data_IF_643240540421
#
_entry.id   IF_643240540421
#
_cell.length_a   1.000
_cell.length_b   1.000
_cell.length_c   1.000
_cell.angle_alpha   90.00
_cell.angle_beta   90.00
_cell.angle_gamma   90.00
#
_symmetry.space_group_name_H-M   'P 1'
#
loop_
_entity.id
_entity.type
_entity.pdbx_description
1 polymer ?
#
# COMPACT_ATOMS: atom_id res chain seq x y z
N UNK A 1 1.66 14.67 -9.36
CA UNK A 1 0.66 14.63 -8.77
C UNK A 1 0.42 13.32 -8.32
N UNK A 2 -0.16 12.75 -7.21
CA UNK A 2 0.07 11.57 -6.51
C UNK A 2 0.85 10.12 -7.39
N UNK A 3 0.75 9.79 -8.29
CA UNK A 3 1.52 9.00 -9.70
C UNK A 3 2.70 9.66 -9.40
N UNK A 4 3.31 10.54 -9.12
CA UNK A 4 4.72 11.40 -9.04
C UNK A 4 5.48 11.00 -8.43
N UNK A 5 3.90 10.93 -6.95
CA UNK A 5 4.86 10.77 -5.50
C UNK A 5 5.32 9.33 -5.07
N UNK A 6 4.50 8.72 -5.89
CA UNK A 6 4.65 7.35 -5.40
C UNK A 6 5.81 6.65 -6.32
N UNK A 7 5.50 6.92 -7.59
CA UNK A 7 7.31 6.62 -8.26
C UNK A 7 7.94 7.21 -7.46
N UNK A 8 8.01 8.52 -7.53
CA UNK A 8 9.56 9.14 -6.46
C UNK A 8 9.65 8.63 -5.53
N UNK A 9 8.84 7.44 -4.45
CA UNK A 9 9.33 6.76 -3.30
C UNK A 9 9.76 5.74 -3.65
N UNK A 10 9.34 4.68 -4.86
CA UNK A 10 9.81 3.58 -5.12
C UNK A 10 10.92 3.76 -5.60
N UNK A 11 11.65 4.63 -6.44
CA UNK A 11 12.78 4.81 -6.98
C UNK A 11 13.62 5.26 -5.56
N UNK A 12 13.41 6.17 -4.41
CA UNK A 12 14.32 6.63 -3.74
C UNK A 12 14.99 5.40 -2.66
N UNK A 13 13.54 4.46 -2.37
CA UNK A 13 13.77 3.38 -1.27
C UNK A 13 13.82 1.94 -2.03
N UNK A 14 14.38 1.26 -3.36
CA UNK A 14 14.40 0.70 -4.13
C UNK A 14 14.42 -0.89 -3.17
N UNK A 15 15.50 -1.11 -1.53
CA UNK A 15 15.81 -1.97 -1.23
C UNK A 15 14.91 -1.93 -0.24
N UNK A 16 13.52 -1.36 0.36
CA UNK A 16 12.57 -1.08 1.32
C UNK A 16 11.20 -2.23 0.81
N UNK A 17 11.11 -2.73 1.45
CA UNK A 17 10.18 -4.00 1.37
C UNK A 17 8.89 -3.50 1.58
N UNK A 18 8.26 -2.65 2.77
CA UNK A 18 7.29 -1.59 2.94
C UNK A 18 6.65 -0.38 1.57
N UNK A 19 7.75 -0.20 1.74
CA UNK A 19 7.63 0.92 0.46
C UNK A 19 6.99 0.78 -0.98
N UNK A 20 7.86 -0.59 -1.34
CA UNK A 20 7.54 -1.00 -2.63
C UNK A 20 5.76 -1.67 -2.65
N UNK A 21 5.35 -2.57 -1.18
CA UNK A 21 4.45 -3.22 -1.08
C UNK A 21 3.29 -1.78 -1.58
N UNK A 22 3.52 -1.05 -0.75
CA UNK A 22 2.21 0.17 -0.59
C UNK A 22 2.56 1.29 -2.01
N UNK A 23 3.26 0.98 -2.95
CA UNK A 23 3.62 1.52 -3.94
C UNK A 23 2.75 0.95 -4.65
N UNK A 24 3.07 -0.41 -4.98
CA UNK A 24 2.03 -1.09 -6.02
C UNK A 24 0.91 -1.03 -5.39
N UNK A 25 0.39 -1.49 -4.47
CA UNK A 25 -0.66 -1.44 -3.52
C UNK A 25 -1.68 -0.11 -4.16
N UNK A 26 -0.66 1.23 -4.14
CA UNK A 26 -1.38 2.38 -4.47
C UNK A 26 -1.52 2.75 -6.24
N UNK A 27 -0.41 2.12 -7.11
CA UNK A 27 -0.47 2.27 -8.07
C UNK A 27 -1.84 0.97 -9.16
N UNK A 28 -1.84 0.21 -8.38
CA UNK A 28 -2.88 -0.92 -8.40
C UNK A 28 -4.60 0.17 -8.27
N UNK A 29 -4.94 1.13 -7.06
CA UNK A 29 -5.83 1.14 -6.43
C UNK A 29 -6.25 2.42 -7.49
N UNK A 30 -5.15 3.83 -8.36
CA UNK A 30 -5.19 4.53 -8.81
C UNK A 30 -5.73 3.70 -10.21
N UNK A 31 -5.12 2.49 -10.82
CA UNK A 31 -6.05 1.94 -11.91
C UNK A 31 -7.31 1.30 -12.28
N UNK A 32 -7.56 1.01 -11.07
CA UNK A 32 -8.99 0.36 -10.67
C UNK A 32 -10.17 1.14 -11.01
N UNK A 33 -10.84 0.52 -12.62
CA UNK A 33 -12.00 1.49 -12.94
C UNK A 33 -12.38 3.10 -13.28
N UNK A 34 -10.51 3.38 -13.86
CA UNK A 34 -9.83 5.24 -13.94
C UNK A 34 -8.81 4.71 -14.97
N UNK A 35 -9.84 5.03 -16.12
CA UNK A 35 -8.61 5.32 -17.48
C UNK A 35 -7.95 6.23 -17.39
N UNK A 36 -8.37 7.52 -17.20
CA UNK A 36 -7.36 8.78 -17.32
C UNK A 36 -6.32 8.20 -15.84
N UNK A 37 -5.82 7.74 -15.17
CA UNK A 37 -5.05 7.38 -14.05
C UNK A 37 -4.42 6.49 -14.30
N UNK A 38 -4.77 5.01 -15.16
CA UNK A 38 -4.44 4.32 -15.99
C UNK A 38 -3.58 4.67 -16.61
N UNK A 39 -3.31 5.51 -17.91
CA UNK A 39 -2.77 6.02 -18.61
C UNK A 39 -1.35 7.20 -18.34
N UNK A 40 -1.82 7.72 -16.44
CA UNK A 40 -0.87 8.05 -16.00
C UNK A 40 0.32 7.09 -15.61
N UNK A 41 -0.07 5.92 -15.08
CA UNK A 41 0.46 5.02 -14.24
C UNK A 41 1.27 3.61 -15.45
N UNK A 42 0.66 3.92 -16.97
CA UNK A 42 1.74 3.59 -18.05
C UNK A 42 2.16 4.51 -18.66
N UNK A 43 3.62 4.62 -17.67
CA UNK A 43 4.65 5.63 -18.07
C UNK A 43 5.80 4.44 -17.13
N UNK A 44 7.06 4.29 -18.76
CA UNK A 44 8.15 3.46 -18.23
C UNK A 44 8.83 3.75 -17.01
N UNK A 45 8.84 4.73 -16.75
CA UNK A 45 9.38 4.91 -15.29
C UNK A 45 8.58 4.16 -14.34
N UNK A 46 7.24 4.24 -14.12
CA UNK A 46 6.62 3.64 -13.13
C UNK A 46 6.23 2.43 -13.51
N UNK A 47 6.39 1.72 -14.78
CA UNK A 47 6.40 0.74 -15.12
C UNK A 47 7.73 -0.23 -14.56
N UNK A 48 8.80 0.35 -14.61
CA UNK A 48 9.95 0.05 -14.33
C UNK A 48 10.03 -0.14 -12.70
N UNK A 49 9.41 0.78 -11.99
CA UNK A 49 9.12 0.67 -10.24
C UNK A 49 8.71 -0.72 -10.22
N UNK A 50 7.32 -0.72 -10.81
CA UNK A 50 6.75 -2.25 -10.78
C UNK A 50 8.00 -3.45 -10.93
N UNK A 51 8.45 -3.47 -12.17
CA UNK A 51 8.97 -4.39 -12.70
C UNK A 51 10.03 -4.92 -11.40
N UNK A 52 11.02 -3.83 -11.27
CA UNK A 52 12.03 -3.95 -9.79
C UNK A 52 11.71 -4.55 -8.46
N UNK A 53 10.39 -3.83 -8.29
CA UNK A 53 10.01 -4.64 -6.78
C UNK A 53 9.69 -5.80 -6.97
N UNK A 54 8.46 -6.35 -8.16
CA UNK A 54 8.63 -7.96 -8.10
C UNK A 54 9.83 -8.28 -8.55
N UNK A 55 10.90 -8.16 -9.40
CA UNK A 55 12.68 -8.85 -9.31
C UNK A 55 12.85 -9.18 -7.88
N UNK A 56 12.86 -8.28 -6.95
CA UNK A 56 13.35 -7.88 -5.68
C UNK A 56 12.21 -8.24 -4.17
N UNK A 57 11.69 -8.36 -4.72
CA UNK A 57 10.61 -8.44 -3.41
C UNK A 57 9.84 -10.09 -3.71
N UNK A 58 10.19 -11.19 -3.33
CA UNK A 58 9.10 -12.17 -3.19
C UNK A 58 8.30 -12.41 -2.67
N UNK A 59 7.79 -11.51 -1.67
CA UNK A 59 6.72 -11.44 -1.44
C UNK A 59 5.49 -11.09 -2.16
N UNK A 60 5.01 -12.24 -2.02
CA UNK A 60 3.91 -12.40 -2.86
C UNK A 60 2.37 -11.65 -3.19
N UNK A 61 2.18 -11.00 -2.14
CA UNK A 61 2.05 -9.63 -2.08
C UNK A 61 2.03 -8.44 -3.44
N UNK A 62 3.00 -8.23 -3.01
CA UNK A 62 3.75 -6.96 -3.84
C UNK A 62 3.46 -7.78 -5.38
N UNK A 63 4.06 -8.93 -5.68
CA UNK A 63 4.10 -9.26 -6.98
C UNK A 63 2.37 -9.51 -7.64
N UNK A 64 1.53 -9.79 -6.47
CA UNK A 64 -0.11 -9.59 -6.65
C UNK A 64 -0.61 -8.81 -6.68
N UNK A 65 -0.41 -7.16 -6.14
CA UNK A 65 -0.49 -5.73 -6.29
C UNK A 65 0.20 -5.30 -7.38
N UNK A 66 1.38 -5.74 -7.93
CA UNK A 66 1.97 -5.07 -9.25
C UNK A 66 1.46 -5.81 -10.69
N UNK A 67 0.53 -7.18 -10.16
CA UNK A 67 0.05 -8.27 -11.50
C UNK A 67 -0.82 -7.11 -12.11
N UNK A 68 -1.45 -7.17 -10.84
CA UNK A 68 -3.09 -6.30 -10.82
C UNK A 68 -3.05 -4.78 -10.98
N UNK A 69 -2.30 -4.54 -10.56
CA UNK A 69 -1.91 -3.08 -11.71
C UNK A 69 -2.16 -3.37 -13.25
N UNK A 70 -1.01 -3.94 -13.70
CA UNK A 70 -0.61 -4.40 -15.07
C UNK A 70 -1.90 -4.89 -16.05
N UNK A 71 -2.76 -5.56 -14.81
CA UNK A 71 -4.18 -6.22 -15.42
C UNK A 71 -4.86 -5.30 -15.71
N UNK A 72 -5.21 -3.78 -14.85
CA UNK A 72 -5.93 -2.66 -14.67
C UNK A 72 -5.33 -2.31 -16.04
N UNK A 73 -4.63 -2.10 -16.32
CA UNK A 73 -3.46 -0.96 -17.51
C UNK A 73 -3.69 -1.63 -18.67
N UNK A 74 -4.10 -2.90 -18.68
CA UNK A 74 -4.45 -3.80 -19.85
C UNK A 74 -5.77 -3.11 -20.61
N UNK A 75 -6.50 -3.73 -19.27
CA UNK A 75 -7.93 -3.02 -19.52
C UNK A 75 -8.53 -1.82 -20.06
N UNK A 76 -7.81 -0.55 -19.43
CA UNK A 76 -8.02 0.59 -19.24
C UNK A 76 -7.53 1.48 -20.32
N UNK A 77 -5.77 1.16 -20.37
CA UNK A 77 -5.33 1.66 -21.47
C UNK A 77 -4.68 1.02 -22.44
N UNK A 78 -5.11 -0.24 -22.78
CA UNK A 78 -5.19 -1.14 -23.63
C UNK A 78 -3.76 -2.04 -23.68
N UNK A 79 -4.70 -3.33 -23.80
CA UNK A 79 -2.86 -4.43 -23.77
C UNK A 79 -2.07 -4.41 -24.75
N UNK A 80 -2.26 -4.01 -26.09
CA UNK A 80 -0.78 -3.96 -27.20
C UNK A 80 -0.07 -2.33 -26.57
N UNK A 81 -0.87 -1.60 -25.79
CA UNK A 81 0.39 -0.28 -25.54
C UNK A 81 0.69 -0.94 -24.57
N UNK A 82 0.05 -1.53 -23.45
CA UNK A 82 0.95 -1.72 -22.10
C UNK A 82 2.35 -2.70 -23.08
N UNK A 83 2.19 -3.46 -23.84
CA UNK A 83 3.46 -4.31 -24.31
C UNK A 83 4.23 -3.69 -24.84
N UNK A 84 4.08 -2.47 -25.73
CA UNK A 84 4.54 -1.45 -26.10
C UNK A 84 5.40 -0.96 -25.38
N UNK A 85 4.54 -0.17 -24.38
CA UNK A 85 5.81 0.51 -23.07
C UNK A 85 6.56 -0.79 -22.04
N UNK A 86 6.13 -1.49 -22.23
CA UNK A 86 6.70 -3.12 -21.29
C UNK A 86 8.08 -3.06 -21.81
N UNK A 87 8.22 -3.18 -23.52
CA UNK A 87 9.51 -3.65 -24.27
C UNK A 87 10.28 -3.43 -23.27
N UNK A 88 10.91 -2.09 -23.56
CA UNK A 88 11.98 -1.10 -22.89
C UNK A 88 12.06 -1.54 -21.31
N UNK A 89 10.96 -2.03 -20.28
CA UNK A 89 11.32 -2.16 -18.88
C UNK A 89 11.87 -3.72 -18.80
N UNK A 90 11.10 -4.59 -20.09
CA UNK A 90 11.91 -6.39 -20.32
C UNK A 90 13.28 -6.12 -20.60
N UNK A 91 13.85 -5.34 -21.27
CA UNK A 91 14.60 -5.03 -21.82
C UNK A 91 15.66 -4.94 -20.47
N UNK A 92 15.97 -3.43 -19.75
CA UNK A 92 16.43 -3.45 -18.36
C UNK A 92 15.80 -3.99 -17.83
N UNK A 93 15.06 -4.81 -16.92
CA UNK A 93 15.43 -5.97 -15.85
C UNK A 93 15.18 -7.00 -16.08
N UNK A 94 15.02 -7.63 -17.04
CA UNK A 94 15.08 -9.19 -17.44
C UNK A 94 13.62 -9.63 -16.98
N UNK A 95 12.40 -8.64 -16.56
CA UNK A 95 10.92 -9.17 -16.20
C UNK A 95 9.97 -9.25 -17.35
N UNK A 96 10.35 -10.72 -17.71
CA UNK A 96 9.22 -10.49 -18.98
C UNK A 96 7.53 -10.00 -18.45
N UNK A 97 7.16 -9.98 -19.13
CA UNK A 97 5.51 -8.94 -18.87
C UNK A 97 4.40 -10.68 -19.32
N UNK A 98 4.90 -11.67 -20.14
CA UNK A 98 3.94 -12.58 -20.12
C UNK A 98 4.34 -13.54 -18.67
N UNK A 99 5.25 -13.35 -17.64
CA UNK A 99 5.40 -14.52 -16.92
C UNK A 99 4.42 -13.86 -15.48
N UNK A 100 4.80 -12.53 -15.78
CA UNK A 100 3.77 -11.59 -15.01
C UNK A 100 2.15 -12.06 -15.26
N UNK A 101 1.91 -11.53 -16.41
CA UNK A 101 0.50 -11.90 -16.53
C UNK A 101 0.02 -13.37 -16.89
N UNK A 102 0.90 -14.23 -17.08
CA UNK A 102 0.14 -15.54 -16.84
C UNK A 102 0.84 -16.70 -15.83
N UNK A 103 1.41 -15.95 -14.66
CA UNK A 103 1.30 -16.46 -13.49
C UNK A 103 -0.11 -16.88 -12.61
N UNK A 104 -0.64 -17.98 -13.03
CA UNK A 104 -2.12 -18.83 -12.72
C UNK A 104 -2.84 -18.13 -11.16
N UNK A 105 -1.79 -17.77 -9.79
CA UNK A 105 -1.72 -18.11 -8.36
C UNK A 105 -2.16 -16.71 -8.37
N UNK A 106 -2.89 -15.93 -8.95
CA UNK A 106 -3.59 -15.10 -8.80
C UNK A 106 -5.18 -14.80 -8.48
N UNK A 107 -5.59 -15.73 -7.77
CA UNK A 107 -6.50 -16.29 -6.52
C UNK A 107 -7.25 -14.35 -6.17
N UNK A 108 -7.99 -13.32 -6.82
CA UNK A 108 -8.55 -12.01 -6.01
C UNK A 108 -8.95 -12.74 -4.89
N UNK A 109 -8.49 -12.82 -3.55
CA UNK A 109 -9.44 -13.28 -1.98
C UNK A 109 -8.76 -12.16 -1.13
N UNK A 110 -8.95 -10.87 -1.43
CA UNK A 110 -9.39 -10.06 -0.49
C UNK A 110 -9.94 -8.64 -1.23
N UNK A 111 -11.08 -8.34 -1.29
CA UNK A 111 -11.70 -6.79 -1.05
C UNK A 111 -11.34 -6.10 -0.01
N UNK A 112 -10.78 -5.28 0.16
CA UNK A 112 -9.91 -4.34 1.57
C UNK A 112 -11.33 -3.73 1.67
N UNK A 113 -11.95 -4.95 2.71
CA UNK A 113 -12.91 -3.84 3.26
C UNK A 113 -12.67 -3.09 4.59
N UNK A 114 -12.72 -1.87 3.94
CA UNK A 114 -12.11 -0.55 4.91
C UNK A 114 -13.41 -0.43 5.99
N UNK A 115 -13.52 -1.48 7.12
CA UNK A 115 -13.92 -0.87 8.39
C UNK A 115 -13.44 0.20 8.62
N UNK A 116 -14.66 0.99 9.16
CA UNK A 116 -14.61 2.30 9.49
C UNK A 116 -14.05 2.16 11.33
N UNK A 117 -12.97 2.79 11.33
CA UNK A 117 -12.64 2.45 12.83
C UNK A 117 -13.62 3.31 13.79
N UNK A 118 -14.27 2.75 14.63
CA UNK A 118 -14.76 3.28 15.28
C UNK A 118 -14.47 3.97 16.47
N UNK A 119 -14.66 5.37 16.16
CA UNK A 119 -13.72 6.43 17.15
C UNK A 119 -14.53 6.21 18.95
N UNK A 120 -13.33 5.18 19.87
CA UNK A 120 -13.95 4.84 21.10
C UNK A 120 -13.84 6.21 22.16
N UNK A 121 -14.83 7.23 21.69
CA UNK A 121 -15.12 8.52 22.57
C UNK A 121 -14.76 7.54 23.88
N UNK A 122 -14.10 7.74 24.66
CA UNK A 122 -13.57 7.75 26.35
C UNK A 122 -15.07 8.65 27.14
N UNK A 123 -15.93 8.36 27.16
CA UNK A 123 -17.03 8.72 28.54
C UNK A 123 -16.20 8.35 29.68
N UNK A 124 -15.88 9.60 30.47
CA UNK A 124 -16.26 9.98 31.79
C UNK A 124 -17.05 9.62 32.52
N UNK A 125 -17.13 7.99 33.44
CA UNK A 125 -17.74 8.18 34.17
C UNK A 125 -17.89 8.24 35.66
N UNK A 126 -18.35 9.31 35.71
CA UNK A 126 -18.48 9.96 37.34
C UNK A 126 -18.96 8.54 38.16
N UNK A 127 -17.77 8.31 38.42
CA UNK A 127 -18.03 7.70 40.12
C UNK A 127 -18.87 8.50 41.47
N UNK A 128 -19.90 8.35 41.50
CA UNK A 128 -20.03 8.61 43.15
C UNK A 128 -20.45 8.07 43.92
N UNK A 129 -19.39 8.76 44.79
CA UNK A 129 -19.30 8.53 46.16
C UNK A 129 -20.15 8.55 47.37
N UNK A 130 -20.74 7.83 48.39
CA UNK A 130 -21.10 7.83 49.16
C UNK A 130 -19.96 7.32 50.61
N UNK A 131 -19.49 8.39 51.55
CA UNK A 131 -19.74 8.26 53.06
C UNK A 131 -19.05 7.48 53.79
N UNK A 132 -17.50 7.75 53.90
CA UNK A 132 -17.15 7.66 54.98
C UNK A 132 -16.43 8.17 56.10
N UNK A 133 -17.20 9.01 57.45
CA UNK A 133 -16.40 9.73 58.59
C UNK A 133 -15.12 9.32 59.12
N UNK A 134 -14.74 10.38 59.80
CA UNK A 134 -13.62 11.21 59.54
C UNK A 134 -12.50 10.33 61.33
N UNK A 135 -10.87 10.19 61.25
CA UNK A 135 -10.83 10.10 61.93
C UNK A 135 -9.01 10.46 61.58
N UNK A 136 -8.89 11.75 62.16
CA UNK A 136 -7.68 12.30 62.91
C UNK A 136 -5.64 12.00 62.36
N UNK A 137 -5.79 12.97 61.78
CA UNK A 137 -4.25 13.29 62.76
C UNK A 137 -2.91 12.77 62.67
N UNK A 138 -1.70 12.88 62.19
CA UNK A 138 -0.96 13.30 62.72
C UNK A 138 0.04 13.55 61.56
N UNK A 139 1.03 15.09 61.80
CA UNK A 139 2.21 15.35 61.03
C UNK A 139 3.66 14.67 61.74
N UNK A 140 3.82 14.23 60.44
CA UNK A 140 5.50 13.79 60.34
C UNK A 140 6.16 14.31 59.09
N UNK A 141 7.08 15.45 59.11
CA UNK A 141 8.33 15.61 58.52
C UNK A 141 9.54 14.43 58.66
N UNK A 142 9.99 14.44 57.67
CA UNK A 142 11.34 13.69 57.80
C UNK A 142 11.92 13.56 56.56
N UNK A 143 12.70 14.92 55.96
CA UNK A 143 13.75 14.79 54.94
C UNK A 143 14.93 15.35 56.08
N UNK A 144 16.03 14.87 55.80
CA UNK A 144 17.59 15.31 56.89
C UNK A 144 17.52 15.64 58.21
#
# INVERSE_FOLDING_TARGET
GAVDIVRRAMQQWTGNETIQLAGCASLQAFTVNHQANAMRVLDSEVLRCLAMAVKNFQATECRQWAVGTLQNLARQAGGLRLRVEWAEVEEATGVTLSDLLNSRDLSPSSSVSLSPHHSQTNSFEMGSDPGGGPVSSSSRSLGA
#
